data_IF_043317750287
#
_entry.id   IF_043317750287
#
_cell.length_a   1.000
_cell.length_b   1.000
_cell.length_c   1.000
_cell.angle_alpha   90.00
_cell.angle_beta   90.00
_cell.angle_gamma   90.00
#
_symmetry.space_group_name_H-M   'P 1'
#
loop_
_entity.id
_entity.type
_entity.pdbx_description
1 polymer ?
#
# COMPACT_ATOMS: atom_id res chain seq x y z
N UNK A 1 3.55 -12.19 4.45
CA UNK A 1 2.12 -11.55 3.76
C UNK A 1 1.49 -10.45 4.35
N UNK A 2 0.39 -9.70 3.48
CA UNK A 2 -0.79 -8.74 4.44
C UNK A 2 -1.87 -10.06 3.59
N UNK A 3 -3.02 -10.25 5.18
CA UNK A 3 -3.50 -10.38 4.96
C UNK A 3 -4.88 -10.20 5.79
N UNK A 4 -6.22 -10.63 5.83
CA UNK A 4 -7.34 -10.10 6.48
C UNK A 4 -6.98 -9.52 7.98
N UNK A 5 -7.23 -8.71 8.61
CA UNK A 5 -6.92 -8.29 9.83
C UNK A 5 -5.41 -7.75 10.17
N UNK A 6 -4.48 -7.59 9.34
CA UNK A 6 -3.02 -7.42 9.23
C UNK A 6 -3.02 -5.61 9.38
N UNK A 7 -1.85 -5.41 10.25
CA UNK A 7 -1.93 -3.59 10.60
C UNK A 7 -0.90 -3.23 9.56
N UNK A 8 -1.24 -1.99 8.92
CA UNK A 8 -0.29 -1.56 7.95
C UNK A 8 -0.26 0.36 8.08
N UNK A 9 1.10 0.19 8.07
CA UNK A 9 1.06 1.62 7.89
C UNK A 9 1.31 2.49 6.53
N UNK A 10 0.67 3.77 6.67
CA UNK A 10 0.33 4.25 5.55
C UNK A 10 1.31 5.22 5.26
N UNK A 11 2.19 4.91 3.91
CA UNK A 11 3.50 5.83 3.36
C UNK A 11 2.77 7.10 2.74
N UNK A 12 1.55 7.80 2.70
CA UNK A 12 1.20 9.00 1.92
C UNK A 12 1.12 10.34 2.94
N UNK A 13 0.69 11.30 2.39
CA UNK A 13 0.55 12.21 2.65
C UNK A 13 -1.57 12.82 3.41
N UNK A 14 -2.17 11.79 2.75
CA UNK A 14 -3.40 11.80 3.25
C UNK A 14 -3.90 11.90 4.74
N UNK A 15 -2.84 11.92 5.77
CA UNK A 15 -3.56 11.70 6.81
C UNK A 15 -3.76 10.85 7.81
N UNK A 16 -4.01 9.37 6.68
CA UNK A 16 -3.86 8.44 7.22
C UNK A 16 -2.68 7.67 7.84
N UNK A 17 -2.81 7.16 9.29
CA UNK A 17 -1.50 6.89 9.84
C UNK A 17 -1.47 5.31 10.07
N UNK A 18 -2.30 4.45 10.24
CA UNK A 18 -2.53 3.44 10.34
C UNK A 18 -3.93 2.73 9.92
N UNK A 19 -4.02 1.41 9.54
CA UNK A 19 -5.15 1.14 8.45
C UNK A 19 -4.97 -0.35 9.25
N UNK A 20 -6.04 -1.33 9.08
CA UNK A 20 -6.17 -2.33 9.20
C UNK A 20 -6.97 -3.20 7.41
N UNK A 21 -6.06 -4.07 6.96
CA UNK A 21 -6.69 -5.60 5.89
C UNK A 21 -7.46 -5.22 6.12
N UNK A 22 -9.17 -5.50 5.75
CA UNK A 22 -10.71 -6.09 5.92
C UNK A 22 -10.56 -6.95 4.71
N UNK A 23 -10.33 -6.81 3.47
CA UNK A 23 -9.94 -7.97 2.50
C UNK A 23 -9.00 -7.76 0.99
N UNK A 24 -8.54 -8.55 0.93
CA UNK A 24 -7.39 -9.02 -0.31
C UNK A 24 -8.57 -8.99 -1.49
N UNK A 25 -8.22 -7.52 -2.19
CA UNK A 25 -8.92 -7.96 -3.79
C UNK A 25 -8.28 -8.71 -4.49
N UNK A 26 -8.38 -9.36 -5.98
CA UNK A 26 -7.67 -9.92 -7.10
C UNK A 26 -8.24 -11.13 -7.27
N UNK A 27 -9.67 -12.07 -6.96
CA UNK A 27 -10.69 -12.65 -6.92
C UNK A 27 -11.00 -13.91 -5.32
N UNK A 28 -11.83 -15.15 -5.62
CA UNK A 28 -12.10 -15.75 -5.08
C UNK A 28 -11.50 -16.00 -4.09
N UNK A 29 -10.14 -16.50 -4.26
CA UNK A 29 -8.93 -17.41 -3.37
C UNK A 29 -7.91 -16.46 -2.79
N UNK A 30 -8.52 -15.25 -3.24
CA UNK A 30 -6.93 -14.07 -2.94
C UNK A 30 -7.14 -14.08 -1.19
N UNK A 31 -6.21 -14.46 -0.46
CA UNK A 31 -6.15 -14.35 0.60
C UNK A 31 -4.98 -13.83 1.23
N UNK A 32 -3.98 -13.70 0.27
CA UNK A 32 -2.81 -12.48 0.93
C UNK A 32 -2.33 -11.78 -0.40
N UNK A 33 -2.30 -10.61 0.26
CA UNK A 33 -1.63 -9.64 -0.76
C UNK A 33 -0.12 -9.43 -0.79
N UNK A 34 0.58 -8.94 -1.62
CA UNK A 34 1.73 -8.45 -1.94
C UNK A 34 1.95 -7.28 -2.57
N UNK A 35 2.89 -6.90 -2.69
CA UNK A 35 3.57 -5.38 -3.45
C UNK A 35 2.95 -5.06 -5.03
N UNK A 36 2.34 -4.39 -4.74
CA UNK A 36 1.16 -3.91 -6.11
C UNK A 36 -0.18 -4.38 -6.01
N UNK A 37 -0.48 -5.35 -4.96
CA UNK A 37 -1.84 -5.71 -4.48
C UNK A 37 -3.06 -4.63 -4.14
N UNK A 38 -4.20 -4.78 -4.62
CA UNK A 38 -4.88 -3.29 -4.10
C UNK A 38 -5.67 -4.29 -3.00
N UNK A 39 -5.97 -3.35 -1.50
CA UNK A 39 -6.40 -3.85 -0.49
C UNK A 39 -7.67 -3.41 -0.01
N UNK A 40 -8.53 -3.89 0.57
CA UNK A 40 -9.53 -2.68 1.23
C UNK A 40 -9.27 -2.23 2.18
N UNK A 41 -9.17 -1.24 3.60
CA UNK A 41 -8.19 -1.03 4.42
C UNK A 41 -9.26 -0.62 5.61
N UNK A 42 -9.39 -0.49 6.78
CA UNK A 42 -10.51 0.73 7.49
C UNK A 42 -9.32 1.22 8.40
N UNK A 43 -9.30 2.72 8.05
CA UNK A 43 -8.55 3.87 8.75
C UNK A 43 -8.58 3.40 10.35
N UNK A 44 -7.60 3.29 10.92
CA UNK A 44 -7.73 3.01 12.25
C UNK A 44 -6.87 4.33 13.48
N UNK A 45 -6.31 5.09 12.53
CA UNK A 45 -5.71 6.00 13.12
C UNK A 45 -4.95 7.24 11.92
N UNK A 46 -5.74 8.50 12.24
CA UNK A 46 -5.64 9.69 11.09
C UNK A 46 -5.83 10.80 11.91
N UNK A 47 -4.92 11.62 10.90
CA UNK A 47 -4.86 13.01 11.67
C UNK A 47 -6.67 14.22 11.60
N UNK A 48 -6.82 14.40 12.07
CA UNK A 48 -8.48 15.37 12.76
C UNK A 48 -8.69 15.88 11.01
N UNK A 49 -7.52 16.64 10.60
CA UNK A 49 -7.51 17.48 9.12
C UNK A 49 -7.15 16.77 8.53
N UNK A 50 -6.82 15.41 8.19
CA UNK A 50 -6.57 14.84 6.77
C UNK A 50 -8.13 14.26 5.74
N UNK A 51 -7.21 14.14 4.73
CA UNK A 51 -8.32 13.75 3.56
C UNK A 51 -9.44 12.93 3.75
N UNK A 52 -7.96 11.65 4.89
CA UNK A 52 -8.98 10.43 5.04
C UNK A 52 -9.43 10.25 6.62
N UNK A 53 -10.33 9.98 6.86
CA UNK A 53 -10.79 10.07 7.97
C UNK A 53 -10.93 8.87 9.11
N UNK A 54 -11.04 8.89 10.31
CA UNK A 54 -11.01 7.78 10.76
C UNK A 54 -12.09 7.06 11.01
N UNK A 55 -11.85 5.75 10.56
CA UNK A 55 -13.29 4.61 10.85
C UNK A 55 -13.45 4.35 9.24
N UNK A 56 -12.53 5.22 8.56
CA UNK A 56 -13.72 5.22 7.17
C UNK A 56 -13.21 4.08 6.53
N UNK A 57 -13.65 3.59 5.10
CA UNK A 57 -13.17 2.16 4.21
C UNK A 57 -12.86 2.80 3.24
N UNK A 58 -11.38 2.49 3.00
CA UNK A 58 -10.28 3.06 1.56
C UNK A 58 -10.11 1.92 0.98
N UNK A 59 -9.60 2.15 -0.13
CA UNK A 59 -8.63 1.38 -1.08
C UNK A 59 -7.04 1.83 -1.09
N UNK A 60 -6.60 0.44 -0.97
CA UNK A 60 -4.86 1.47 -0.93
C UNK A 60 -4.28 0.19 -1.39
N UNK A 61 -2.92 0.26 -2.00
CA UNK A 61 -2.26 -0.59 -3.06
C UNK A 61 -1.30 -1.07 -1.99
N UNK A 62 -0.49 -1.79 -2.29
CA UNK A 62 0.74 -2.10 -1.00
C UNK A 62 1.91 -1.70 -1.81
N UNK A 63 2.22 -1.25 -1.16
CA UNK A 63 3.70 -0.25 -1.33
C UNK A 63 5.19 -0.81 -1.24
N UNK A 64 5.03 -1.57 -0.01
CA UNK A 64 6.49 -2.44 0.45
C UNK A 64 6.29 -3.75 1.66
N UNK A 65 6.35 -4.02 1.73
CA UNK A 65 6.14 -5.94 2.64
C UNK A 65 7.13 -6.04 3.66
N UNK A 66 7.07 -6.42 4.69
CA UNK A 66 8.49 -7.29 5.14
C UNK A 66 8.79 -8.53 4.64
N UNK A 67 7.74 -9.08 4.10
CA UNK A 67 8.06 -10.42 3.26
C UNK A 67 9.21 -10.12 2.11
N UNK A 68 9.74 -11.31 1.73
CA UNK A 68 10.95 -11.27 0.59
C UNK A 68 10.04 -11.15 -0.51
N UNK A 69 10.35 -10.29 -1.45
CA UNK A 69 10.36 -10.04 -2.77
C UNK A 69 11.37 -10.95 -3.68
N UNK A 70 11.25 -11.77 -4.37
CA UNK A 70 11.63 -12.53 -5.58
C UNK A 70 11.65 -11.54 -6.84
N UNK A 71 13.28 -11.35 -7.01
CA UNK A 71 13.17 -10.66 -8.19
C UNK A 71 13.31 -11.63 -9.48
N UNK A 72 13.68 -10.61 -10.59
CA UNK A 72 14.00 -12.11 -12.04
C UNK A 72 15.38 -12.01 -12.09
N UNK A 73 16.39 -10.90 -11.32
CA UNK A 73 17.73 -11.33 -11.27
C UNK A 73 18.44 -12.54 -10.47
N UNK A 74 17.21 -12.97 -9.56
CA UNK A 74 17.20 -14.24 -8.19
C UNK A 74 17.91 -13.41 -6.62
N UNK A 75 17.84 -12.08 -6.78
CA UNK A 75 17.93 -11.07 -5.95
C UNK A 75 16.57 -11.06 -4.86
N UNK A 76 16.97 -11.22 -4.18
CA UNK A 76 15.56 -10.69 -2.88
C UNK A 76 14.98 -9.84 -2.30
N UNK A 77 14.32 -8.58 -2.29
CA UNK A 77 14.19 -7.56 -1.02
C UNK A 77 13.05 -7.79 -0.19
N UNK A 78 13.49 -7.12 0.85
CA UNK A 78 12.57 -6.66 2.36
C UNK A 78 12.80 -5.70 2.58
N UNK A 79 11.78 -5.41 3.03
CA UNK A 79 11.54 -4.10 3.79
C UNK A 79 11.50 -4.39 5.20
N UNK A 80 11.58 -3.18 6.42
CA UNK A 80 11.11 -3.38 7.58
C UNK A 80 10.04 -3.57 8.17
N UNK A 81 9.37 -2.68 7.15
CA UNK A 81 7.60 -2.82 7.77
C UNK A 81 6.77 -3.17 6.34
N UNK A 82 5.34 -3.42 6.43
CA UNK A 82 4.36 -3.32 5.72
C UNK A 82 3.81 -1.77 5.44
N UNK A 83 3.54 -1.43 4.08
CA UNK A 83 3.09 -0.17 4.06
C UNK A 83 1.89 0.01 3.16
N UNK A 84 1.29 0.74 2.81
CA UNK A 84 -0.09 0.91 1.22
C UNK A 84 0.21 2.81 1.38
N UNK A 85 -0.14 2.64 0.22
CA UNK A 85 -1.11 3.94 -0.32
C UNK A 85 -2.59 4.00 -0.20
N UNK A 86 -2.96 5.06 -0.35
CA UNK A 86 -4.75 5.23 -0.33
C UNK A 86 -4.69 5.44 -1.57
N UNK A 87 -5.57 4.60 -2.32
CA UNK A 87 -6.26 5.26 -3.23
C UNK A 87 -7.57 5.11 -3.85
N UNK A 88 -8.09 5.54 -5.11
CA UNK A 88 -9.58 5.88 -4.98
C UNK A 88 -10.09 4.91 -6.02
N UNK A 89 -11.17 4.45 -6.53
CA UNK A 89 -11.97 3.50 -7.71
C UNK A 89 -11.37 3.08 -8.57
N UNK A 90 -10.37 3.70 -8.91
CA UNK A 90 -9.53 4.02 -9.80
C UNK A 90 -8.19 3.64 -10.15
N UNK A 91 -7.54 3.24 -8.76
CA UNK A 91 -6.29 3.00 -8.68
C UNK A 91 -5.58 4.15 -8.63
N UNK A 92 -5.66 5.28 -8.35
CA UNK A 92 -5.19 6.79 -8.35
C UNK A 92 -4.53 6.97 -7.15
N UNK A 93 -3.68 7.47 -6.73
CA UNK A 93 -3.48 7.58 -5.31
C UNK A 93 -3.63 9.13 -4.68
N UNK A 94 -4.65 9.34 -3.76
CA UNK A 94 -5.25 10.08 -3.38
C UNK A 94 -4.84 11.48 -2.46
N UNK A 95 -3.13 10.96 -2.59
CA UNK A 95 -2.52 11.99 -1.75
C UNK A 95 -1.67 11.89 -2.90
N UNK A 96 -0.69 13.21 -2.27
CA UNK A 96 0.39 14.07 -3.30
C UNK A 96 2.00 13.30 -3.29
N UNK A 97 2.47 12.76 -2.15
CA UNK A 97 3.79 12.43 -1.77
C UNK A 97 3.31 10.76 -1.29
N UNK A 98 4.36 10.35 -1.53
CA UNK A 98 4.52 9.16 -0.72
C UNK A 98 5.80 9.15 -0.03
N UNK A 99 6.28 8.54 0.87
CA UNK A 99 7.27 8.67 1.99
C UNK A 99 7.93 7.49 2.01
N UNK A 100 9.21 7.53 2.35
CA UNK A 100 9.83 6.07 2.26
C UNK A 100 10.19 5.38 0.70
N UNK A 101 11.09 4.37 0.80
CA UNK A 101 11.24 3.24 -0.37
C UNK A 101 9.84 2.82 -0.58
N UNK A 102 9.70 2.92 -1.70
CA UNK A 102 8.55 1.61 -2.81
C UNK A 102 9.63 0.45 -3.84
N UNK A 103 8.82 -0.71 -3.64
CA UNK A 103 9.58 -1.12 -4.80
C UNK A 103 9.44 -1.31 -5.75
N UNK A 104 10.04 -1.18 -6.93
CA UNK A 104 9.96 -1.04 -8.12
C UNK A 104 9.28 -1.75 -9.46
N UNK A 105 8.56 -2.96 -8.29
CA UNK A 105 7.44 -3.83 -9.30
C UNK A 105 6.25 -3.41 -9.28
N UNK A 106 5.97 -2.19 -9.00
CA UNK A 106 4.76 -1.25 -8.57
C UNK A 106 4.44 -0.85 -10.00
N UNK A 107 5.95 -0.76 -11.36
CA UNK A 107 5.72 -0.43 -12.59
C UNK A 107 4.83 -1.48 -13.29
N UNK A 108 5.54 -2.47 -13.06
CA UNK A 108 4.65 -3.59 -13.82
C UNK A 108 3.47 -3.74 -13.53
N UNK A 109 2.66 -3.40 -12.53
CA UNK A 109 1.32 -3.47 -12.38
C UNK A 109 0.49 -2.09 -12.66
N UNK A 110 1.04 -1.24 -13.21
CA UNK A 110 0.62 -0.37 -13.77
C UNK A 110 0.62 1.12 -12.94
N UNK A 111 1.44 1.09 -11.72
CA UNK A 111 1.12 2.07 -10.72
C UNK A 111 2.31 3.07 -10.78
N UNK A 112 2.49 3.80 -11.93
CA UNK A 112 3.31 4.88 -12.17
C UNK A 112 3.27 6.01 -11.54
N UNK A 113 1.97 6.18 -11.43
CA UNK A 113 1.81 7.95 -10.62
C UNK A 113 2.45 7.46 -9.00
N UNK A 114 2.25 6.19 -8.36
CA UNK A 114 2.55 5.91 -7.42
C UNK A 114 4.71 6.33 -7.24
N UNK A 115 5.06 5.57 -7.83
CA UNK A 115 6.36 5.51 -8.28
C UNK A 115 6.66 6.85 -8.88
N UNK A 116 6.06 7.84 -9.48
CA UNK A 116 6.61 9.62 -9.81
C UNK A 116 6.28 10.29 -8.32
N UNK A 117 5.79 9.98 -7.44
CA UNK A 117 5.43 10.19 -6.25
C UNK A 117 6.39 10.20 -5.13
N UNK A 118 7.17 8.73 -5.16
CA UNK A 118 7.89 8.82 -4.27
C UNK A 118 9.24 9.14 -4.38
N UNK A 119 10.27 9.25 -4.08
CA UNK A 119 11.36 9.83 -3.54
C UNK A 119 12.09 8.61 -4.06
N UNK A 120 11.89 7.62 -3.37
CA UNK A 120 13.27 6.77 -3.74
C UNK A 120 12.33 5.35 -4.01
N UNK A 121 12.79 4.64 -4.86
CA UNK A 121 12.03 3.35 -5.86
C UNK A 121 13.53 2.38 -5.78
N UNK A 122 13.12 1.52 -5.24
CA UNK A 122 14.30 0.14 -5.19
C UNK A 122 13.79 -0.60 -5.53
#
# INVERSE_FOLDING_TARGET
MIQQQTRLKVADNTGAKEVMCIKVLGGTRAHYARVGDVVVVSVKRALPRGMVKKKSIQRAIVVRTRNNIKREDGSYLKFDENAVVIVDKDGQPRGTRVFGPVARELRKKGFQKIISQALNVI
#
